data_IF_978805576253
#
_entry.id   IF_978805576253
#
_cell.length_a   1.000
_cell.length_b   1.000
_cell.length_c   1.000
_cell.angle_alpha   90.00
_cell.angle_beta   90.00
_cell.angle_gamma   90.00
#
_symmetry.space_group_name_H-M   'P 1'
#
loop_
_entity.id
_entity.type
_entity.pdbx_description
1 polymer ?
#
# COMPACT_ATOMS: atom_id res chain seq x y z
N UNK A 1 6.24 -1.40 64.16
CA UNK A 1 6.69 -1.44 62.87
C UNK A 1 7.43 -0.60 61.45
N UNK A 2 8.63 -1.30 61.00
CA UNK A 2 9.50 -0.02 60.53
C UNK A 2 9.40 0.22 58.69
N UNK A 3 9.23 1.29 59.40
CA UNK A 3 8.91 2.06 57.64
C UNK A 3 10.31 3.22 57.63
N UNK A 4 11.51 2.77 57.27
CA UNK A 4 12.87 3.07 57.28
C UNK A 4 13.02 3.48 55.69
N UNK A 5 13.35 4.81 55.48
CA UNK A 5 13.61 5.15 54.05
C UNK A 5 14.56 3.99 53.30
N UNK A 6 14.33 3.08 52.64
CA UNK A 6 15.10 2.64 51.69
C UNK A 6 14.67 2.96 50.50
N UNK A 7 15.66 3.61 49.82
CA UNK A 7 15.84 4.49 48.71
C UNK A 7 16.11 2.92 47.69
N UNK A 8 15.31 2.80 46.70
CA UNK A 8 15.68 1.70 45.48
C UNK A 8 14.47 2.53 44.57
N UNK A 9 13.83 3.75 44.12
CA UNK A 9 13.35 4.30 43.30
C UNK A 9 14.24 4.45 41.54
N UNK A 10 15.29 3.44 41.75
CA UNK A 10 15.58 2.97 40.04
C UNK A 10 14.75 1.90 40.10
N UNK A 11 13.60 1.87 38.83
CA UNK A 11 13.43 2.70 37.86
C UNK A 11 12.08 2.80 37.00
N UNK A 12 11.47 3.35 37.81
CA UNK A 12 9.84 3.80 37.34
C UNK A 12 9.98 4.39 35.62
N UNK A 13 10.94 5.54 35.60
CA UNK A 13 11.13 6.03 34.36
C UNK A 13 11.72 5.58 33.09
N UNK A 14 12.06 4.53 33.43
CA UNK A 14 12.70 3.70 32.26
C UNK A 14 11.52 2.40 32.02
N UNK A 15 10.73 2.17 32.72
CA UNK A 15 9.77 1.60 32.67
C UNK A 15 8.83 2.31 31.59
N UNK A 16 8.02 3.47 31.76
CA UNK A 16 7.38 4.88 31.37
C UNK A 16 8.19 5.15 29.74
N UNK A 17 9.69 5.22 29.68
CA UNK A 17 10.29 5.38 28.74
C UNK A 17 9.75 3.65 27.74
N UNK A 18 10.16 3.09 28.11
CA UNK A 18 9.64 1.46 27.36
C UNK A 18 8.25 1.73 26.80
N UNK A 19 7.27 1.89 27.76
CA UNK A 19 5.91 1.90 27.20
C UNK A 19 5.39 3.47 26.37
N UNK A 20 6.41 4.60 26.52
CA UNK A 20 6.44 5.51 25.44
C UNK A 20 7.08 5.36 24.22
N UNK A 21 8.06 4.32 24.00
CA UNK A 21 8.72 3.87 22.85
C UNK A 21 7.73 3.44 21.71
N UNK A 22 7.52 3.91 20.78
CA UNK A 22 6.44 3.23 19.62
C UNK A 22 6.93 2.38 19.67
N UNK A 23 6.68 1.11 19.02
CA UNK A 23 6.72 -0.29 18.85
C UNK A 23 7.57 -0.22 17.49
N UNK A 24 8.70 -0.45 17.02
CA UNK A 24 9.45 -0.40 15.73
C UNK A 24 8.64 -0.69 14.68
N UNK A 25 8.48 0.35 13.67
CA UNK A 25 7.01 -0.11 12.57
C UNK A 25 7.74 -1.66 11.85
N UNK A 26 6.87 -2.71 11.87
CA UNK A 26 6.86 -3.99 10.99
C UNK A 26 7.55 -4.20 10.33
N UNK A 27 8.49 -4.00 9.99
CA UNK A 27 9.09 -4.23 8.83
C UNK A 27 8.32 -5.09 7.57
N UNK A 28 7.80 -4.14 6.79
CA UNK A 28 6.59 -4.40 5.95
C UNK A 28 7.64 -5.64 4.71
N UNK A 29 7.13 -6.73 4.63
CA UNK A 29 7.57 -7.52 3.02
C UNK A 29 7.33 -6.37 1.90
N UNK A 30 8.76 -6.70 0.66
CA UNK A 30 7.89 -6.09 -0.40
C UNK A 30 6.64 -7.06 -0.82
N UNK A 31 6.53 -8.55 -0.49
CA UNK A 31 5.48 -8.70 -1.40
C UNK A 31 4.14 -8.16 -0.51
N UNK A 32 4.10 -7.51 0.62
CA UNK A 32 3.01 -7.32 1.26
C UNK A 32 2.76 -5.81 1.25
N UNK A 33 3.84 -5.17 0.42
CA UNK A 33 4.03 -3.87 -0.18
C UNK A 33 3.26 -3.87 -1.29
N UNK A 34 3.84 -4.49 -2.30
CA UNK A 34 2.85 -5.22 -3.63
C UNK A 34 1.72 -5.63 -3.91
N UNK A 35 1.45 -6.31 -3.23
CA UNK A 35 -0.91 -6.37 -2.56
C UNK A 35 -1.24 -5.25 -2.33
N UNK A 36 -0.48 -4.62 -1.43
CA UNK A 36 -1.60 -3.03 -1.21
C UNK A 36 -1.15 -2.39 -1.89
N UNK A 37 -0.05 -2.46 -2.89
CA UNK A 37 -0.33 -1.32 -4.03
C UNK A 37 -1.03 -1.18 -4.97
N UNK A 38 -1.07 -3.04 -5.88
CA UNK A 38 -2.19 -3.83 -6.55
C UNK A 38 -3.49 -3.13 -6.32
N UNK A 39 -3.85 -3.27 -5.06
CA UNK A 39 -5.34 -3.14 -4.66
C UNK A 39 -5.59 -1.40 -4.54
N UNK A 40 -4.37 -0.92 -3.84
CA UNK A 40 -4.95 0.80 -4.16
C UNK A 40 -5.11 1.22 -5.48
N UNK A 41 -4.46 0.79 -6.33
CA UNK A 41 -4.58 1.23 -7.64
C UNK A 41 -5.52 1.22 -8.59
N UNK A 42 -5.71 -0.05 -8.22
CA UNK A 42 -7.07 -1.48 -8.82
C UNK A 42 -8.80 -0.33 -8.23
N UNK A 43 -8.47 -0.11 -7.41
CA UNK A 43 -9.40 0.90 -6.18
C UNK A 43 -9.56 2.23 -6.96
N UNK A 44 -8.82 2.73 -6.99
CA UNK A 44 -8.23 4.08 -7.80
C UNK A 44 -8.52 3.89 -9.52
N UNK A 45 -8.68 3.17 -10.17
CA UNK A 45 -8.76 2.78 -11.40
C UNK A 45 -10.41 2.57 -11.85
N UNK A 46 -10.83 1.31 -10.72
CA UNK A 46 -12.44 1.21 -11.12
C UNK A 46 -12.86 2.03 -9.86
N UNK A 47 -12.51 3.62 -9.50
CA UNK A 47 -13.18 4.39 -8.84
C UNK A 47 -13.44 5.42 -10.08
N UNK A 48 -12.23 5.64 -10.66
CA UNK A 48 -12.18 6.67 -11.87
C UNK A 48 -13.41 6.48 -13.14
N UNK A 49 -13.36 5.20 -13.32
CA UNK A 49 -15.04 4.79 -14.10
C UNK A 49 -16.36 4.75 -13.52
N UNK A 50 -16.29 4.38 -12.64
CA UNK A 50 -17.46 4.89 -12.04
C UNK A 50 -17.96 6.38 -11.94
N UNK A 51 -17.18 7.30 -11.22
CA UNK A 51 -17.13 8.46 -11.02
C UNK A 51 -16.29 9.16 -11.68
N UNK A 52 -16.14 9.31 -13.11
CA UNK A 52 -15.26 9.88 -14.06
C UNK A 52 -15.25 11.47 -13.86
N UNK A 53 -14.18 11.98 -13.89
CA UNK A 53 -14.03 13.35 -13.52
C UNK A 53 -14.81 14.17 -14.65
N UNK A 54 -14.87 15.52 -14.79
CA UNK A 54 -14.98 16.39 -15.35
C UNK A 54 -13.93 16.92 -16.47
N UNK A 55 -14.19 16.39 -17.39
CA UNK A 55 -13.16 16.53 -18.64
C UNK A 55 -12.06 14.72 -19.04
N UNK A 56 -12.81 13.93 -17.93
CA UNK A 56 -12.01 12.45 -18.22
C UNK A 56 -12.96 12.10 -19.82
N UNK A 57 -11.71 11.29 -20.45
CA UNK A 57 -11.93 11.10 -21.95
C UNK A 57 -12.14 9.17 -21.94
N UNK A 58 -12.86 8.97 -22.45
CA UNK A 58 -12.73 7.30 -22.36
C UNK A 58 -11.73 7.30 -23.27
N UNK A 59 -10.39 6.67 -23.30
CA UNK A 59 -9.51 6.15 -24.74
C UNK A 59 -9.87 5.02 -24.93
N UNK A 60 -9.89 4.74 -26.24
CA UNK A 60 -10.15 3.17 -27.12
C UNK A 60 -9.63 2.64 -26.55
N UNK A 61 -9.64 1.26 -26.71
CA UNK A 61 -8.58 0.22 -26.38
C UNK A 61 -7.36 0.62 -26.89
N UNK A 62 -6.52 0.74 -25.95
CA UNK A 62 -5.19 1.31 -26.29
C UNK A 62 -4.67 0.02 -26.09
N UNK A 63 -3.36 0.00 -27.20
CA UNK A 63 -2.21 -0.72 -26.46
C UNK A 63 -0.92 0.06 -25.26
N UNK A 64 -0.92 -0.52 -24.56
CA UNK A 64 -0.13 0.47 -23.58
C UNK A 64 0.70 -0.17 -23.56
N UNK A 65 2.21 0.55 -23.97
CA UNK A 65 3.64 -0.05 -23.68
C UNK A 65 4.06 0.52 -22.30
N UNK A 66 4.16 -0.50 -21.69
CA UNK A 66 4.84 -0.45 -20.42
C UNK A 66 6.46 -0.64 -19.95
N UNK A 67 7.33 -0.32 -19.66
CA UNK A 67 8.67 -0.01 -19.20
C UNK A 67 8.79 -0.75 -17.40
N UNK A 68 9.51 -1.66 -17.01
CA UNK A 68 9.91 -1.99 -15.90
C UNK A 68 8.13 -2.92 -15.22
N UNK A 69 7.55 -3.85 -15.55
CA UNK A 69 6.38 -4.48 -15.55
C UNK A 69 6.50 -5.46 -14.49
N UNK A 70 5.86 -5.18 -13.17
CA UNK A 70 5.84 -6.23 -12.21
C UNK A 70 4.13 -6.78 -12.65
N UNK A 71 3.63 -7.79 -12.72
CA UNK A 71 2.78 -8.91 -12.69
C UNK A 71 2.34 -9.62 -11.31
N UNK A 72 1.67 -8.70 -10.40
CA UNK A 72 1.25 -8.85 -9.22
C UNK A 72 0.22 -9.82 -9.39
N UNK A 73 -0.24 -11.54 -8.57
CA UNK A 73 -1.13 -11.83 -8.76
C UNK A 73 -1.76 -11.70 -7.33
N UNK A 74 -3.57 -11.14 -7.15
CA UNK A 74 -4.28 -10.54 -5.88
C UNK A 74 -4.38 -11.85 -4.82
N UNK A 75 -3.91 -11.89 -3.77
CA UNK A 75 -4.56 -12.81 -3.10
C UNK A 75 -5.83 -12.84 -2.90
N UNK A 76 -6.42 -11.97 -3.20
CA UNK A 76 -8.28 -11.78 -3.12
C UNK A 76 -8.56 -10.84 -4.25
N UNK A 77 -9.38 -11.96 -5.71
CA UNK A 77 -9.95 -11.20 -6.22
C UNK A 77 -10.72 -9.74 -5.82
N UNK A 78 -10.75 -8.97 -7.15
CA UNK A 78 -11.45 -7.66 -6.93
C UNK A 78 -11.81 -6.96 -7.99
N UNK A 79 -13.02 -6.36 -8.64
CA UNK A 79 -13.63 -6.27 -9.38
C UNK A 79 -13.41 -7.02 -10.40
N UNK A 80 -13.85 -8.34 -10.34
CA UNK A 80 -13.33 -9.01 -11.40
C UNK A 80 -11.71 -9.46 -11.94
N UNK A 81 -10.84 -9.03 -11.33
CA UNK A 81 -9.48 -9.32 -11.77
C UNK A 81 -8.46 -9.92 -10.45
N UNK A 82 -7.96 -10.67 -11.12
CA UNK A 82 -7.26 -11.72 -10.43
C UNK A 82 -5.99 -11.53 -10.09
N UNK A 83 -5.25 -10.58 -11.10
CA UNK A 83 -4.09 -9.70 -11.32
C UNK A 83 -3.80 -8.28 -12.15
N UNK A 84 -2.60 -7.73 -11.69
CA UNK A 84 -2.15 -6.14 -11.31
C UNK A 84 -1.29 -6.36 -12.18
N UNK A 85 -0.97 -5.65 -13.81
CA UNK A 85 -0.19 -5.26 -14.04
C UNK A 85 0.35 -3.71 -14.09
N UNK A 86 1.65 -3.60 -13.24
CA UNK A 86 2.24 -2.29 -12.55
C UNK A 86 3.36 -2.25 -13.05
N UNK A 87 3.31 -1.02 -13.93
CA UNK A 87 4.70 -0.55 -14.31
C UNK A 87 4.54 1.00 -14.80
N UNK A 88 6.16 1.72 -15.28
CA UNK A 88 5.62 2.95 -16.02
C UNK A 88 5.42 2.94 -17.20
N UNK A 89 3.98 4.07 -17.23
CA UNK A 89 3.62 4.52 -19.06
C UNK A 89 4.55 4.82 -19.55
N UNK A 90 5.20 4.04 -20.93
CA UNK A 90 5.64 4.85 -21.90
C UNK A 90 5.34 5.06 -23.18
N UNK A 91 4.69 4.56 -23.57
CA UNK A 91 3.89 4.73 -24.78
C UNK A 91 1.91 4.65 -24.66
N UNK A 92 0.80 5.03 -25.56
CA UNK A 92 0.11 4.72 -25.74
C UNK A 92 -0.37 5.38 -27.07
N UNK A 93 -0.70 3.23 -27.57
CA UNK A 93 -1.32 3.86 -29.08
C UNK A 93 -2.73 3.35 -29.11
N UNK A 94 -2.96 3.78 -30.47
CA UNK A 94 -4.77 2.86 -30.79
C UNK A 94 -4.84 1.38 -30.91
N UNK A 95 -5.41 0.53 -30.39
CA UNK A 95 -5.30 -1.26 -30.99
C UNK A 95 -5.34 -0.90 -32.22
N UNK A 96 -5.09 -1.69 -33.55
CA UNK A 96 -5.01 -2.16 -34.67
C UNK A 96 -6.60 -2.76 -34.57
N UNK A 97 -7.09 -2.42 -35.38
CA UNK A 97 -8.64 -2.74 -35.39
C UNK A 97 -8.66 -4.26 -35.89
#
# INVERSE_FOLDING_TARGET
GPYGPTGSATRPLIAYAAAATPAPPKKQSAAAYDQRLARYLLETATGARLFPAGGSVDLPTARWTIETEKLIHLDTPYAGHSSVRIGRLVDVDAAPQ
#
